data_IF_119916062387
#
_entry.id   IF_119916062387
#
_cell.length_a   1.000
_cell.length_b   1.000
_cell.length_c   1.000
_cell.angle_alpha   90.00
_cell.angle_beta   90.00
_cell.angle_gamma   90.00
#
_symmetry.space_group_name_H-M   'P 1'
#
loop_
_entity.id
_entity.type
_entity.pdbx_description
1 polymer ?
#
# COMPACT_ATOMS: atom_id res chain seq x y z
N UNK A 1 13.04 12.25 3.05
CA UNK A 1 11.97 12.33 1.98
C UNK A 1 11.32 11.01 2.56
N UNK A 2 10.83 10.95 4.07
CA UNK A 2 10.03 9.93 4.42
C UNK A 2 8.70 10.64 5.00
N UNK A 3 8.28 11.90 4.61
CA UNK A 3 6.92 12.77 4.97
C UNK A 3 5.90 12.09 4.14
N UNK A 4 6.10 11.75 2.91
CA UNK A 4 4.74 11.31 2.83
C UNK A 4 4.56 9.84 2.92
N UNK A 5 5.00 9.12 3.44
CA UNK A 5 4.42 7.81 4.27
C UNK A 5 3.19 8.06 5.14
N UNK A 6 3.46 8.70 5.90
CA UNK A 6 3.37 9.32 6.99
C UNK A 6 1.71 9.98 7.57
N UNK A 7 1.28 10.76 6.35
CA UNK A 7 0.15 11.69 6.51
C UNK A 7 -1.04 11.45 5.36
N UNK A 8 0.03 10.83 4.19
CA UNK A 8 -0.86 10.10 3.13
C UNK A 8 -1.86 8.94 3.65
N UNK A 9 -1.50 8.12 3.07
CA UNK A 9 -1.78 6.48 3.69
C UNK A 9 -2.77 6.81 5.33
N UNK A 10 -2.37 7.00 6.31
CA UNK A 10 -2.88 7.14 7.11
C UNK A 10 -4.18 8.34 7.68
N UNK A 11 -4.62 9.46 6.57
CA UNK A 11 -5.48 10.55 6.73
C UNK A 11 -6.47 9.41 5.58
N UNK A 12 -5.99 8.79 4.57
CA UNK A 12 -7.32 8.39 3.45
C UNK A 12 -7.60 6.83 4.07
N UNK A 13 -6.73 6.04 4.39
CA UNK A 13 -7.28 4.65 4.84
C UNK A 13 -8.53 4.18 5.69
N UNK A 14 -8.56 5.80 6.61
CA UNK A 14 -9.23 5.53 8.08
C UNK A 14 -10.91 5.79 7.80
N UNK A 15 -11.05 6.96 6.48
CA UNK A 15 -11.88 7.22 6.38
C UNK A 15 -12.81 6.53 5.20
N UNK A 16 -12.08 6.08 4.21
CA UNK A 16 -12.28 4.92 3.30
C UNK A 16 -12.76 3.75 3.78
N UNK A 17 -12.34 2.90 4.46
CA UNK A 17 -12.79 1.54 5.32
C UNK A 17 -14.93 2.61 6.27
N UNK A 18 -14.30 3.74 6.76
CA UNK A 18 -15.53 3.92 7.56
C UNK A 18 -16.75 4.08 6.64
N UNK A 19 -16.86 4.93 5.06
CA UNK A 19 -17.61 5.12 3.86
C UNK A 19 -17.57 3.98 2.98
N UNK A 20 -17.13 2.89 3.20
CA UNK A 20 -17.29 1.79 2.72
C UNK A 20 -18.27 0.72 3.30
N UNK A 21 -17.70 0.76 4.75
CA UNK A 21 -19.02 -0.37 5.14
C UNK A 21 -19.82 0.37 6.14
N UNK A 22 -19.98 1.60 6.43
CA UNK A 22 -21.17 2.41 7.71
C UNK A 22 -21.90 2.99 7.18
N UNK A 23 -21.28 3.20 5.70
CA UNK A 23 -22.40 4.67 5.23
C UNK A 23 -23.95 4.51 4.50
N UNK A 24 -24.94 4.97 5.04
CA UNK A 24 -26.19 4.37 4.41
C UNK A 24 -26.25 4.59 2.71
N UNK A 25 -25.97 5.33 2.26
CA UNK A 25 -25.94 6.36 1.22
C UNK A 25 -24.86 6.08 0.54
N UNK A 26 -24.45 5.31 -0.72
CA UNK A 26 -23.08 4.91 -1.30
C UNK A 26 -22.85 6.70 -1.95
N UNK A 27 -21.86 7.36 -1.73
CA UNK A 27 -20.96 8.58 -2.31
C UNK A 27 -20.49 8.04 -3.57
N UNK A 28 -20.83 8.08 -4.75
CA UNK A 28 -20.13 7.51 -5.76
C UNK A 28 -18.59 8.68 -6.15
N UNK A 29 -18.85 9.56 -5.82
CA UNK A 29 -18.00 10.82 -5.84
C UNK A 29 -16.83 10.44 -4.96
N UNK A 30 -16.93 10.05 -3.44
CA UNK A 30 -16.21 9.99 -2.42
C UNK A 30 -15.31 8.36 -3.02
N UNK A 31 -15.97 7.68 -3.88
CA UNK A 31 -15.43 6.14 -3.58
C UNK A 31 -14.75 6.53 -5.29
N UNK A 32 -15.29 6.88 -6.26
CA UNK A 32 -14.33 7.50 -7.23
C UNK A 32 -13.12 8.70 -7.29
N UNK A 33 -13.00 8.95 -6.30
CA UNK A 33 -11.70 10.20 -5.63
C UNK A 33 -10.82 9.22 -4.67
N UNK A 34 -11.18 7.80 -3.72
CA UNK A 34 -10.57 7.25 -2.94
C UNK A 34 -9.79 6.13 -4.28
N UNK A 35 -10.06 5.48 -5.54
CA UNK A 35 -9.92 4.79 -6.47
C UNK A 35 -8.65 5.50 -6.68
N UNK A 36 -8.75 6.87 -7.80
CA UNK A 36 -8.31 7.19 -8.27
C UNK A 36 -7.20 7.86 -7.72
N UNK A 37 -7.07 8.21 -6.25
CA UNK A 37 -6.08 8.56 -5.56
C UNK A 37 -5.08 7.45 -5.15
N UNK A 38 -5.60 6.33 -4.89
CA UNK A 38 -5.07 5.44 -4.32
C UNK A 38 -3.96 4.73 -5.95
N UNK A 39 -5.03 4.78 -7.16
CA UNK A 39 -3.95 4.36 -8.15
C UNK A 39 -2.65 5.44 -8.48
N UNK A 40 -3.43 6.46 -8.28
CA UNK A 40 -2.42 7.85 -8.25
C UNK A 40 -0.90 7.17 -7.38
N UNK A 41 -1.24 7.16 -6.05
CA UNK A 41 -0.07 6.54 -4.95
C UNK A 41 0.99 5.30 -5.39
N UNK A 42 -0.31 3.85 -6.09
CA UNK A 42 1.27 3.26 -6.72
C UNK A 42 1.66 3.71 -7.88
N UNK A 43 0.98 4.28 -8.80
CA UNK A 43 2.12 5.29 -9.49
C UNK A 43 3.29 5.99 -9.01
N UNK A 44 2.92 6.38 -8.10
CA UNK A 44 4.57 7.06 -7.23
C UNK A 44 5.06 6.35 -6.53
N UNK A 45 5.06 4.92 -6.19
CA UNK A 45 5.81 3.69 -5.44
C UNK A 45 6.17 3.20 -6.68
N UNK A 46 5.22 2.89 -7.77
CA UNK A 46 6.23 2.13 -9.04
C UNK A 46 7.43 2.90 -9.57
N UNK A 47 7.22 4.11 -9.95
CA UNK A 47 8.20 5.09 -10.50
C UNK A 47 9.40 5.04 -9.20
N UNK A 48 9.12 5.63 -8.09
CA UNK A 48 10.21 4.91 -6.73
C UNK A 48 11.25 3.95 -7.22
N UNK A 49 10.41 2.79 -6.80
CA UNK A 49 11.14 1.23 -7.08
C UNK A 49 11.18 1.17 -8.56
N UNK A 50 10.92 1.84 -9.56
CA UNK A 50 11.61 1.68 -10.57
C UNK A 50 13.36 1.99 -10.48
N UNK A 51 13.31 2.90 -9.80
CA UNK A 51 14.88 3.44 -9.63
C UNK A 51 15.63 3.02 -8.51
N UNK A 52 14.77 2.47 -7.71
CA UNK A 52 15.60 1.60 -6.43
C UNK A 52 15.13 0.15 -6.21
N UNK A 53 15.58 -0.51 -5.61
CA UNK A 53 15.23 -1.88 -5.28
C UNK A 53 14.38 -2.04 -3.74
N UNK A 54 14.26 -0.60 -3.20
CA UNK A 54 13.49 -0.70 -1.89
C UNK A 54 13.05 1.04 -1.85
N UNK A 55 12.21 1.25 -0.73
CA UNK A 55 11.27 2.17 -1.01
C UNK A 55 12.99 3.53 -0.51
N UNK A 56 13.44 3.27 0.15
CA UNK A 56 14.89 4.48 0.46
C UNK A 56 16.07 4.22 -0.12
N UNK A 57 16.02 3.45 -0.99
CA UNK A 57 17.35 3.45 -2.33
C UNK A 57 17.30 1.39 -2.32
N UNK A 58 19.19 0.91 -1.64
CA UNK A 58 19.40 -0.04 -1.93
C UNK A 58 19.52 -1.34 -0.88
N UNK A 59 19.25 -0.34 0.03
CA UNK A 59 19.22 -1.62 1.67
C UNK A 59 17.61 -1.40 1.88
N UNK A 60 17.36 -2.77 2.44
CA UNK A 60 15.48 -2.34 2.95
C UNK A 60 15.94 -1.78 4.71
N UNK A 61 14.46 -1.07 4.82
CA UNK A 61 14.49 0.10 5.92
C UNK A 61 13.33 -0.02 6.35
N UNK A 62 13.42 0.93 7.10
CA UNK A 62 11.92 1.31 8.20
C UNK A 62 10.51 1.83 6.98
N UNK A 63 10.96 2.01 5.99
CA UNK A 63 10.06 2.75 5.18
C UNK A 63 9.11 1.49 4.22
N UNK A 64 9.63 0.91 3.79
CA UNK A 64 9.45 -0.53 3.54
C UNK A 64 8.46 -1.50 4.58
N UNK A 65 9.29 -1.53 5.67
CA UNK A 65 8.16 -1.91 6.61
C UNK A 65 7.05 -1.28 6.93
N UNK A 66 6.89 0.22 7.05
CA UNK A 66 6.16 0.81 7.22
C UNK A 66 4.66 0.55 5.81
N UNK A 67 5.27 0.08 4.90
CA UNK A 67 4.46 0.93 3.71
C UNK A 67 3.94 -0.84 3.25
N UNK A 68 4.77 -1.81 3.24
CA UNK A 68 4.34 -3.14 2.86
C UNK A 68 2.60 -3.35 3.48
N UNK A 69 2.43 -3.57 4.91
CA UNK A 69 1.09 -3.68 5.03
C UNK A 69 -0.11 -3.39 4.67
N UNK A 70 -0.26 -2.13 3.95
CA UNK A 70 -1.06 -1.22 3.34
C UNK A 70 -1.15 -2.09 1.82
N UNK A 71 -0.18 -1.92 1.23
CA UNK A 71 0.11 -2.86 -0.20
C UNK A 71 -0.12 -4.48 0.03
N UNK A 72 -0.46 -5.08 1.17
CA UNK A 72 -1.17 -6.49 1.45
C UNK A 72 -2.58 -6.56 1.18
N UNK A 73 -3.31 -5.62 1.18
CA UNK A 73 -4.80 -5.31 0.99
C UNK A 73 -5.18 -4.54 -0.85
N UNK A 74 -3.74 -4.75 -1.35
CA UNK A 74 -4.10 -4.76 -2.81
C UNK A 74 -5.57 -4.48 -3.37
N UNK A 75 -5.76 -6.18 -3.40
CA UNK A 75 -7.10 -6.47 -3.89
C UNK A 75 -8.39 -5.80 -3.55
N UNK A 76 -8.10 -5.93 -2.39
CA UNK A 76 -9.60 -5.13 -1.23
C UNK A 76 -9.56 -3.27 -1.95
N UNK A 77 -8.50 -2.98 -2.25
CA UNK A 77 -8.26 -1.60 -3.10
C UNK A 77 -9.01 -1.62 -3.91
N UNK A 78 -9.08 -2.69 -4.76
CA UNK A 78 -9.12 -2.65 -6.48
C UNK A 78 -7.82 -2.18 -7.44
N UNK A 79 -6.76 -3.08 -6.89
CA UNK A 79 -5.22 -2.72 -7.85
C UNK A 79 -4.71 -3.93 -7.92
N UNK A 80 -4.80 -4.08 -9.29
CA UNK A 80 -3.78 -5.35 -9.85
C UNK A 80 -2.05 -4.69 -9.86
N UNK A 81 -1.73 -5.68 -8.82
CA UNK A 81 -0.06 -5.52 -8.83
C UNK A 81 0.68 -5.52 -10.41
N UNK A 82 0.22 -6.22 -11.16
CA UNK A 82 0.38 -6.31 -12.60
C UNK A 82 0.98 -5.22 -13.02
N UNK A 83 -0.47 -3.88 -13.18
CA UNK A 83 -0.60 -2.42 -13.34
C UNK A 83 0.57 -1.80 -13.16
N UNK A 84 1.72 -2.42 -12.11
CA UNK A 84 3.16 -1.93 -11.35
C UNK A 84 3.83 -3.07 -11.30
N UNK A 85 4.72 -3.41 -11.92
CA UNK A 85 5.67 -4.48 -12.03
C UNK A 85 6.79 -4.62 -11.04
N UNK A 86 7.24 -2.94 -10.69
CA UNK A 86 8.28 -2.93 -10.07
C UNK A 86 7.52 -3.09 -8.66
N UNK A 87 6.26 -2.27 -8.07
CA UNK A 87 5.25 -2.51 -7.10
C UNK A 87 5.82 -3.99 -6.68
N UNK A 88 4.95 -5.00 -7.88
CA UNK A 88 5.10 -6.14 -7.77
C UNK A 88 5.85 -7.56 -7.14
N UNK A 89 7.42 -6.95 -7.93
CA UNK A 89 8.25 -7.60 -7.35
C UNK A 89 8.94 -6.94 -6.14
N UNK A 90 8.58 -5.60 -5.32
CA UNK A 90 9.25 -5.28 -3.92
C UNK A 90 8.19 -6.26 -3.46
N UNK A 91 6.84 -6.18 -3.29
CA UNK A 91 5.90 -6.69 -2.64
C UNK A 91 6.20 -8.15 -2.44
N UNK A 92 6.47 -9.09 -3.36
CA UNK A 92 6.65 -10.52 -3.40
C UNK A 92 8.24 -10.45 -3.16
N UNK A 93 9.25 -9.75 -3.24
CA UNK A 93 10.46 -10.11 -2.33
C UNK A 93 10.61 -9.77 -0.53
N UNK A 94 9.14 -8.94 -0.14
CA UNK A 94 9.25 -8.37 1.11
C UNK A 94 8.41 -9.45 1.94
N UNK A 95 7.16 -9.94 1.14
CA UNK A 95 6.58 -11.14 1.35
C UNK A 95 7.22 -12.48 1.53
N UNK A 96 8.75 -13.06 1.09
CA UNK A 96 9.29 -14.17 1.14
C UNK A 96 10.01 -14.03 2.26
N UNK A 97 9.98 -13.01 3.09
CA UNK A 97 11.14 -12.46 4.33
C UNK A 97 10.83 -13.63 5.54
N UNK A 98 11.57 -14.09 6.06
CA UNK A 98 11.31 -15.17 7.05
C UNK A 98 10.64 -14.38 8.62
N UNK A 99 10.96 -12.83 8.73
CA UNK A 99 10.69 -12.00 9.59
C UNK A 99 9.12 -11.64 9.71
N UNK A 100 8.74 -11.27 8.14
CA UNK A 100 7.21 -10.78 7.43
C UNK A 100 6.61 -12.25 7.67
N UNK A 101 6.84 -13.46 7.41
CA UNK A 101 6.12 -14.47 7.92
C UNK A 101 5.66 -14.97 9.21
N UNK A 102 7.25 -14.73 10.06
CA UNK A 102 6.82 -14.74 11.67
C UNK A 102 5.97 -13.80 12.29
N UNK A 103 5.97 -12.29 11.60
CA UNK A 103 4.97 -11.24 12.06
C UNK A 103 3.57 -11.89 11.68
N UNK A 104 2.93 -12.07 10.30
CA UNK A 104 1.65 -12.14 9.73
C UNK A 104 1.55 -13.67 11.08
N UNK A 105 2.17 -14.79 11.30
CA UNK A 105 1.71 -15.68 11.64
C UNK A 105 1.40 -15.39 13.13
N UNK A 106 2.11 -14.46 13.77
CA UNK A 106 1.45 -13.78 15.16
C UNK A 106 0.49 -12.98 15.04
N UNK A 107 -0.06 -12.63 14.09
CA UNK A 107 -0.85 -11.37 14.14
C UNK A 107 -2.16 -12.05 13.44
N UNK A 108 -2.19 -13.68 12.89
CA UNK A 108 -3.50 -14.16 12.38
C UNK A 108 -3.66 -15.27 13.34
N UNK A 109 -2.73 -15.75 14.71
CA UNK A 109 -2.83 -17.08 15.59
C UNK A 109 -3.24 -16.50 16.52
#
# INVERSE_FOLDING_TARGET
>A
MAILANDGLRAYARPEHHFSQYAPEKVPYAINRYRTETARLYGVLDKQLQEHRYIAGEQYSIADIATYPWEVSHEKQNISLADYPTVQRWFNEIRTRPAVERAWRRANG
#
